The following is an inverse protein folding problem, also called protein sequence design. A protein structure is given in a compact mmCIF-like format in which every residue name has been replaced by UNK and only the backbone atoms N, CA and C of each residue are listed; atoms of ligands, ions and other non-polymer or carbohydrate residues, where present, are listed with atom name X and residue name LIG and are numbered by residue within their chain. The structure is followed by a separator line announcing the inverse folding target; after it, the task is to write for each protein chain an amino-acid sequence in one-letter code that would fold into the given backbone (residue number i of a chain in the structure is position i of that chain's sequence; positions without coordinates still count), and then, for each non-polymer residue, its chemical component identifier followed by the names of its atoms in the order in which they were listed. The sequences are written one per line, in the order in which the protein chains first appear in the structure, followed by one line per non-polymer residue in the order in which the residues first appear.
data_IF_309533239175
#
_entry.id   IF_309533239175
#
_cell.length_a   1.000
_cell.length_b   1.000
_cell.length_c   1.000
_cell.angle_alpha   90.00
_cell.angle_beta   90.00
_cell.angle_gamma   90.00
#
_symmetry.space_group_name_H-M   'P 1'
#
loop_
_entity.id
_entity.type
_entity.pdbx_description
1 polymer ?
#
# COMPACT_ATOMS: atom_id res chain seq x y z
N UNK A 1 0.47 -8.21 -11.94
CA UNK A 1 -0.70 -8.29 -11.08
C UNK A 1 -2.09 -7.78 -11.72
N UNK A 2 -1.92 -6.63 -12.62
CA UNK A 2 -2.83 -5.96 -13.14
C UNK A 2 -3.55 -6.88 -14.41
N UNK A 3 -3.14 -7.03 -15.07
CA UNK A 3 -3.56 -8.76 -16.01
C UNK A 3 -4.12 -9.23 -15.57
N UNK A 4 -3.32 -9.62 -14.44
CA UNK A 4 -4.03 -11.65 -14.32
C UNK A 4 -5.15 -10.74 -13.28
N UNK A 5 -4.96 -10.09 -12.99
CA UNK A 5 -6.38 -9.20 -11.90
C UNK A 5 -7.47 -9.28 -12.94
N UNK A 6 -7.80 -8.28 -14.20
CA UNK A 6 -8.33 -8.38 -15.26
C UNK A 6 -8.83 -10.03 -15.85
N UNK A 7 -7.71 -10.87 -16.12
CA UNK A 7 -7.91 -11.91 -16.41
C UNK A 7 -8.97 -13.25 -15.63
N UNK A 8 -8.72 -12.79 -14.27
CA UNK A 8 -9.52 -13.43 -13.45
C UNK A 8 -10.48 -13.46 -13.56
N UNK A 9 -11.04 -11.93 -12.91
CA UNK A 9 -11.95 -11.32 -13.13
C UNK A 9 -13.30 -11.35 -14.61
N UNK A 10 -12.62 -11.46 -16.04
CA UNK A 10 -13.54 -12.05 -16.86
C UNK A 10 -13.74 -13.85 -16.99
N UNK A 11 -12.82 -14.17 -16.03
CA UNK A 11 -13.06 -15.53 -15.89
C UNK A 11 -14.67 -15.99 -15.18
N UNK A 12 -14.50 -15.17 -13.71
CA UNK A 12 -15.60 -15.44 -12.32
C UNK A 12 -16.78 -14.58 -13.26
N UNK A 13 -16.92 -14.16 -14.55
CA UNK A 13 -17.80 -13.32 -14.82
C UNK A 13 -17.95 -12.23 -14.12
N UNK A 14 -17.00 -11.22 -13.33
CA UNK A 14 -17.30 -10.21 -12.15
C UNK A 14 -16.52 -9.19 -12.61
N UNK A 15 -16.44 -8.39 -14.03
CA UNK A 15 -15.85 -7.83 -14.37
C UNK A 15 -15.95 -5.99 -13.88
N UNK A 16 -16.05 -5.71 -13.57
CA UNK A 16 -16.21 -3.98 -12.96
C UNK A 16 -16.94 -3.38 -14.56
N UNK A 17 -18.04 -2.62 -14.32
CA UNK A 17 -19.04 -1.86 -15.21
C UNK A 17 -18.55 -0.58 -15.00
N UNK A 18 -18.50 -0.08 -16.58
CA UNK A 18 -18.06 1.58 -16.28
C UNK A 18 -19.53 2.28 -15.69
N UNK A 19 -18.59 3.07 -14.89
CA UNK A 19 -20.18 4.52 -14.16
C UNK A 19 -19.79 5.79 -13.94
N UNK A 20 -18.72 6.24 -14.84
CA UNK A 20 -17.78 7.56 -14.63
C UNK A 20 -19.03 8.48 -16.36
N UNK A 21 -19.84 8.27 -16.44
CA UNK A 21 -20.84 8.80 -17.06
C UNK A 21 -20.85 7.41 -18.38
N UNK A 22 -21.36 8.07 -20.17
CA UNK A 22 -21.29 7.71 -21.13
C UNK A 22 -20.13 7.02 -21.55
N UNK A 23 -20.14 5.78 -21.52
CA UNK A 23 -19.06 4.53 -22.02
C UNK A 23 -18.46 4.78 -23.02
N UNK A 24 -17.06 5.03 -23.13
CA UNK A 24 -16.10 5.39 -24.11
C UNK A 24 -15.93 4.13 -25.03
N UNK A 25 -15.18 4.45 -26.09
CA UNK A 25 -15.26 3.44 -27.33
C UNK A 25 -14.63 2.26 -26.57
N UNK A 26 -14.27 1.27 -27.27
CA UNK A 26 -13.97 -0.14 -26.30
C UNK A 26 -12.31 0.18 -26.56
N UNK A 27 -11.80 0.67 -27.28
CA UNK A 27 -10.25 1.10 -27.44
C UNK A 27 -9.77 1.45 -26.12
N UNK A 28 -10.89 2.85 -26.06
CA UNK A 28 -10.32 4.15 -24.76
C UNK A 28 -10.72 2.72 -23.35
N UNK A 29 -11.97 2.45 -23.70
CA UNK A 29 -12.28 1.56 -22.13
C UNK A 29 -11.29 0.26 -21.90
N UNK A 30 -10.85 -0.15 -22.51
CA UNK A 30 -9.56 -1.07 -22.62
C UNK A 30 -8.16 -0.58 -21.95
N UNK A 31 -8.07 0.72 -22.55
CA UNK A 31 -7.17 1.47 -21.85
C UNK A 31 -6.82 2.07 -20.13
N UNK A 32 -8.19 2.23 -20.26
CA UNK A 32 -8.68 2.44 -19.27
C UNK A 32 -8.31 1.78 -17.91
N UNK A 33 -9.11 0.53 -18.62
CA UNK A 33 -8.91 -0.81 -17.48
C UNK A 33 -7.55 -1.08 -17.60
N UNK A 34 -6.61 -1.16 -18.13
CA UNK A 34 -5.28 -1.29 -18.28
C UNK A 34 -4.41 -0.01 -16.87
N UNK A 35 -4.82 1.14 -17.28
CA UNK A 35 -3.91 2.07 -16.52
C UNK A 35 -4.63 2.41 -15.02
N UNK A 36 -6.25 2.27 -14.87
CA UNK A 36 -6.68 2.57 -13.47
C UNK A 36 -6.73 1.65 -13.07
N UNK A 37 -5.92 1.54 -12.59
CA UNK A 37 -4.78 0.48 -11.63
C UNK A 37 -5.98 0.09 -10.09
N UNK A 38 -7.11 1.15 -9.74
CA UNK A 38 -7.69 1.09 -9.10
C UNK A 38 -9.49 1.04 -9.01
N UNK A 39 -10.00 1.11 -10.80
CA UNK A 39 -11.14 0.84 -10.81
C UNK A 39 -12.04 1.67 -10.63
N UNK A 40 -11.39 3.21 -10.96
CA UNK A 40 -12.03 4.37 -10.38
C UNK A 40 -13.84 4.88 -10.96
N UNK A 41 -13.30 4.70 -12.00
CA UNK A 41 -14.41 4.62 -12.99
C UNK A 41 -15.30 3.41 -13.03
N UNK A 42 -15.00 2.61 -12.19
CA UNK A 42 -15.71 1.08 -12.21
C UNK A 42 -16.61 0.88 -11.21
N UNK A 43 -17.72 -0.34 -11.31
CA UNK A 43 -18.20 -0.73 -9.86
C UNK A 43 -18.03 -2.04 -10.28
N UNK A 44 -18.13 -2.86 -8.98
CA UNK A 44 -17.55 -2.44 -7.64
C UNK A 44 -16.33 -1.75 -7.59
N UNK A 45 -16.32 -0.78 -6.81
CA UNK A 45 -14.65 -0.40 -6.20
C UNK A 45 -14.35 -0.86 -4.90
N UNK A 46 -13.13 -1.69 -4.87
CA UNK A 46 -12.41 -2.15 -4.09
C UNK A 46 -11.95 -1.10 -2.85
N UNK A 47 -11.49 0.47 -3.38
CA UNK A 47 -11.33 1.65 -2.78
C UNK A 47 -12.28 1.98 -1.54
N UNK A 48 -11.64 2.27 -0.43
CA UNK A 48 -12.42 2.70 0.70
C UNK A 48 -12.06 4.54 1.37
N UNK A 49 -12.62 5.55 0.09
CA UNK A 49 -11.34 6.82 0.74
C UNK A 49 -11.64 6.79 2.08
N UNK A 50 -10.82 7.35 2.83
CA UNK A 50 -11.42 7.93 4.23
C UNK A 50 -11.96 8.70 4.53
N UNK A 51 -12.44 9.03 5.94
CA UNK A 51 -12.88 10.35 6.15
C UNK A 51 -11.88 11.45 5.95
N UNK A 52 -12.40 12.48 5.65
CA UNK A 52 -11.52 13.60 6.24
C UNK A 52 -11.31 13.96 7.22
N UNK A 53 -10.12 14.14 8.44
CA UNK A 53 -10.06 13.90 9.78
C UNK A 53 -10.66 15.43 10.15
N UNK A 54 -10.85 15.04 10.78
CA UNK A 54 -11.15 16.95 11.92
C UNK A 54 -9.87 17.73 12.28
N UNK A 55 -8.89 16.91 12.83
CA UNK A 55 -7.47 17.24 12.93
C UNK A 55 -6.52 18.10 11.30
N UNK A 56 -6.24 19.23 11.66
CA UNK A 56 -5.91 20.16 12.78
C UNK A 56 -7.52 21.45 12.87
N UNK A 57 -8.08 21.16 11.56
CA UNK A 57 -8.84 22.49 11.50
C UNK A 57 -10.36 21.70 11.90
N UNK A 58 -11.23 21.76 13.43
CA UNK A 58 -12.48 20.81 13.69
C UNK A 58 -13.10 21.30 13.14
N UNK A 59 -13.11 22.96 13.12
CA UNK A 59 -14.89 23.53 13.15
C UNK A 59 -14.47 23.97 11.19
N UNK A 60 -13.32 24.19 10.60
CA UNK A 60 -13.64 24.82 8.93
C UNK A 60 -13.35 23.08 7.94
N UNK A 61 -14.63 23.37 7.41
CA UNK A 61 -14.61 22.50 6.11
C UNK A 61 -13.27 22.67 5.28
N UNK A 62 -13.24 23.95 4.95
CA UNK A 62 -12.39 24.70 4.25
C UNK A 62 -10.62 24.44 4.06
N UNK A 63 -10.99 24.96 5.62
CA UNK A 63 -9.15 25.37 5.85
C UNK A 63 -8.65 23.07 6.05
N UNK A 64 -9.58 22.22 6.35
CA UNK A 64 -9.72 20.81 6.28
C UNK A 64 -9.09 20.24 4.43
N UNK A 65 -9.83 20.66 3.77
CA UNK A 65 -9.90 20.38 2.43
C UNK A 65 -8.40 20.75 1.96
N UNK A 66 -8.31 22.30 2.36
CA UNK A 66 -7.10 22.93 1.59
C UNK A 66 -6.06 22.05 2.54
N UNK A 67 -5.69 21.79 3.82
CA UNK A 67 -4.41 20.94 4.60
C UNK A 67 -4.11 19.61 3.54
N UNK A 68 -5.50 18.51 3.41
CA UNK A 68 -5.58 17.45 2.91
C UNK A 68 -5.57 17.56 1.49
N UNK A 69 -5.26 18.72 0.69
CA UNK A 69 -5.24 18.73 -0.61
C UNK A 69 -3.77 17.68 -0.30
N UNK A 70 -4.08 16.69 -1.97
CA UNK A 70 -3.08 15.98 -1.81
C UNK A 70 -1.25 16.59 -2.24
N UNK A 71 -0.94 17.56 -2.79
CA UNK A 71 0.09 18.66 -3.45
C UNK A 71 0.85 19.38 -2.01
N UNK A 72 -0.82 19.65 -1.11
CA UNK A 72 -0.09 20.32 0.30
C UNK A 72 0.59 19.52 1.24
N UNK A 73 0.34 17.75 0.93
CA UNK A 73 0.20 16.79 1.92
C UNK A 73 1.82 16.21 1.13
N UNK A 74 2.35 16.19 -0.31
CA UNK A 74 3.53 16.44 -0.78
C UNK A 74 4.31 17.09 -0.16
N UNK A 75 3.92 18.00 -0.53
CA UNK A 75 5.18 19.40 0.58
C UNK A 75 5.41 18.73 2.13
N UNK A 76 4.79 18.85 3.00
CA UNK A 76 4.47 18.15 4.29
C UNK A 76 5.62 16.91 3.98
N UNK A 77 5.15 15.78 3.20
CA UNK A 77 6.05 14.24 3.79
C UNK A 77 7.67 14.64 2.69
N UNK A 78 7.59 15.86 2.15
CA UNK A 78 8.98 16.21 1.14
C UNK A 78 9.84 16.85 2.73
N UNK A 79 9.29 17.52 3.26
CA UNK A 79 9.86 18.51 4.12
C UNK A 79 10.35 17.22 5.10
N UNK A 80 9.03 16.65 5.92
CA UNK A 80 9.52 15.22 7.08
C UNK A 80 10.76 14.69 6.50
N UNK A 81 10.74 14.28 4.69
CA UNK A 81 11.70 13.36 4.36
C UNK A 81 13.13 13.77 4.48
N UNK A 82 13.20 14.93 4.04
CA UNK A 82 14.68 15.85 4.19
C UNK A 82 15.15 16.15 5.43
N UNK A 83 14.06 16.31 6.53
CA UNK A 83 14.84 16.02 7.82
C UNK A 83 15.18 14.90 8.29
N UNK A 84 14.50 13.68 7.90
CA UNK A 84 14.56 12.44 8.27
C UNK A 84 16.55 12.28 7.83
N UNK A 85 16.59 12.82 6.18
CA UNK A 85 17.76 12.26 5.46
C UNK A 85 19.17 12.96 6.65
N UNK A 86 18.61 14.23 7.28
CA UNK A 86 19.55 15.04 8.51
C UNK A 86 19.99 14.44 9.61
N UNK A 87 19.44 13.01 9.79
CA UNK A 87 19.19 12.63 11.07
C UNK A 87 20.29 11.19 10.91
N UNK A 88 20.97 11.07 12.20
CA UNK A 88 21.23 9.82 12.41
C UNK A 88 21.05 8.77 11.52
N UNK A 89 21.33 8.07 10.66
CA UNK A 89 20.87 7.01 9.78
C UNK A 89 21.05 5.17 10.23
N UNK A 90 20.09 5.27 11.47
CA UNK A 90 19.72 3.75 12.38
C UNK A 90 18.60 3.24 11.62
N UNK A 91 18.10 1.99 12.00
CA UNK A 91 17.63 0.78 10.77
C UNK A 91 16.52 2.04 10.84
N UNK A 92 15.56 2.36 12.15
CA UNK A 92 14.29 2.77 11.95
C UNK A 92 13.73 3.97 11.74
N UNK A 93 15.53 5.02 11.28
CA UNK A 93 15.38 6.27 10.68
C UNK A 93 15.11 6.19 8.81
N UNK A 94 15.94 4.92 8.35
CA UNK A 94 16.54 4.30 7.41
C UNK A 94 14.80 3.84 6.78
N UNK A 95 14.03 2.65 8.02
CA UNK A 95 13.03 2.19 7.37
C UNK A 95 11.84 3.29 7.31
N UNK A 96 11.98 4.62 8.29
CA UNK A 96 10.99 5.62 7.40
C UNK A 96 11.18 6.37 6.80
N UNK A 97 12.43 6.70 6.35
CA UNK A 97 13.04 6.97 5.01
C UNK A 97 12.26 6.23 3.90
N UNK A 98 12.80 4.96 3.77
CA UNK A 98 12.08 4.36 2.60
C UNK A 98 10.60 4.38 2.64
N UNK A 99 10.05 4.51 3.49
CA UNK A 99 8.25 4.62 3.46
C UNK A 99 8.16 5.91 2.82
N UNK A 100 8.61 6.94 2.89
CA UNK A 100 8.74 8.56 2.71
C UNK A 100 8.84 8.45 1.06
N UNK A 101 10.40 7.54 0.92
CA UNK A 101 11.05 7.68 -0.43
C UNK A 101 9.73 6.82 -1.23
N UNK A 102 8.95 5.64 -1.27
CA UNK A 102 8.04 4.98 -1.74
C UNK A 102 6.49 5.80 -1.89
N UNK A 103 6.34 6.61 -0.56
CA UNK A 103 5.16 7.24 -1.08
C UNK A 103 5.31 8.87 -1.96
N UNK A 104 6.69 9.55 -1.72
CA UNK A 104 6.40 10.69 -2.74
C UNK A 104 7.17 10.08 -4.21
N UNK A 105 7.87 8.95 -4.62
CA UNK A 105 7.99 8.95 -5.97
C UNK A 105 7.05 8.49 -6.90
N UNK A 106 5.82 7.54 -5.81
CA UNK A 106 4.56 7.43 -6.49
C UNK A 106 3.60 8.31 -6.63
N UNK A 107 3.44 9.25 -5.45
CA UNK A 107 3.25 10.68 -5.23
C UNK A 107 2.91 11.19 -6.48
N UNK A 108 4.55 11.57 -6.93
CA UNK A 108 4.38 12.55 -8.12
C UNK A 108 4.21 11.72 -9.38
N UNK A 109 4.56 11.00 -9.30
CA UNK A 109 3.88 9.75 -10.55
C UNK A 109 2.57 9.97 -10.70
N UNK A 110 1.92 9.63 -9.86
CA UNK A 110 0.11 10.26 -9.87
C UNK A 110 -0.17 11.53 -10.45
N UNK A 111 0.47 12.54 -9.62
CA UNK A 111 0.17 13.83 -9.61
C UNK A 111 0.31 14.30 -10.84
N UNK A 112 1.33 13.63 -11.68
CA UNK A 112 1.56 13.72 -13.30
C UNK A 112 0.90 13.49 -14.13
N UNK A 113 0.34 11.95 -13.56
CA UNK A 113 -0.08 11.18 -14.39
C UNK A 113 -1.78 10.97 -14.52
N UNK A 114 -1.91 10.40 -13.43
CA UNK A 114 -3.43 10.28 -12.61
C UNK A 114 -4.56 10.81 -13.70
N UNK A 115 -5.86 10.29 -13.77
CA UNK A 115 -6.93 10.83 -14.28
C UNK A 115 -7.69 11.74 -13.48
N UNK A 116 -8.40 12.62 -13.98
CA UNK A 116 -9.02 13.55 -12.77
C UNK A 116 -9.98 13.16 -11.40
N UNK A 117 -10.48 12.37 -11.93
CA UNK A 117 -11.38 11.46 -11.02
C UNK A 117 -10.65 10.92 -9.96
N UNK A 118 -9.24 10.42 -10.09
CA UNK A 118 -8.82 9.46 -9.10
C UNK A 118 -8.15 10.01 -7.90
N UNK A 119 -8.95 9.10 -6.46
CA UNK A 119 -8.52 9.30 -5.36
C UNK A 119 -6.87 9.46 -5.29
N UNK A 120 -6.43 9.66 -4.16
CA UNK A 120 -4.75 9.62 -3.57
C UNK A 120 -4.26 8.45 -3.70
N UNK A 121 -3.39 7.89 -4.16
CA UNK A 121 -2.79 6.53 -3.95
C UNK A 121 -2.49 5.80 -2.21
N UNK A 122 -1.88 7.04 -1.67
CA UNK A 122 -1.85 6.92 -0.22
C UNK A 122 -2.45 8.32 0.64
N UNK A 123 -2.72 7.40 1.47
CA UNK A 123 -3.26 8.85 2.84
C UNK A 123 -1.96 9.04 3.35
N UNK A 124 -2.46 10.65 3.80
CA UNK A 124 -1.56 10.99 4.81
C UNK A 124 -1.13 10.02 6.09
N UNK A 125 0.40 9.75 5.68
CA UNK A 125 1.49 8.50 6.57
C UNK A 125 0.90 8.37 8.56
N UNK A 126 1.10 9.81 8.49
CA UNK A 126 0.59 9.96 10.08
C UNK A 126 -0.46 9.90 10.52
N UNK A 127 -1.82 9.86 9.55
CA UNK A 127 -2.93 9.32 9.98
C UNK A 127 -3.34 8.17 10.35
N UNK A 128 -2.35 6.67 10.25
CA UNK A 128 -2.00 5.73 10.59
C UNK A 128 -2.46 5.51 11.77
N UNK A 129 -3.94 4.60 11.98
CA UNK A 129 -4.62 4.51 13.54
C UNK A 129 -4.42 3.28 13.87
N UNK A 130 -3.84 2.23 13.04
CA UNK A 130 -3.68 0.73 13.16
C UNK A 130 -3.09 0.28 11.91
N UNK A 131 -2.69 -0.98 12.07
CA UNK A 131 -2.11 -2.15 10.86
C UNK A 131 -3.10 -1.70 9.94
N UNK A 132 -4.05 -2.32 10.13
CA UNK A 132 -5.65 -2.56 8.97
C UNK A 132 -5.93 -1.16 8.58
N UNK A 133 -5.44 0.11 8.64
CA UNK A 133 -6.10 1.67 8.53
C UNK A 133 -4.49 1.60 7.64
N UNK A 134 -3.30 1.08 8.14
CA UNK A 134 -1.97 1.33 7.24
C UNK A 134 -2.06 0.49 5.84
N UNK A 135 -2.49 -0.64 6.09
CA UNK A 135 -2.79 -1.42 4.81
C UNK A 135 -3.86 -1.47 3.92
N UNK A 136 -4.91 -0.68 4.26
CA UNK A 136 -6.48 -1.18 3.41
C UNK A 136 -6.64 0.58 3.13
N UNK A 137 -6.05 1.32 3.89
CA UNK A 137 -6.53 2.76 3.81
C UNK A 137 -5.67 3.69 3.62
N UNK A 138 -4.44 3.94 3.57
CA UNK A 138 -3.10 4.72 3.94
C UNK A 138 -2.04 4.47 2.78
N UNK A 139 -1.67 2.97 2.94
CA UNK A 139 -0.61 2.46 2.05
C UNK A 139 -1.18 2.06 0.91
N UNK A 140 -0.56 2.80 -0.38
CA UNK A 140 -0.67 2.50 -1.54
C UNK A 140 -1.56 1.43 -1.94
N UNK A 141 -2.87 2.20 -1.92
CA UNK A 141 -4.24 1.60 -2.52
C UNK A 141 -4.28 0.76 -4.34
N UNK A 142 -2.77 0.68 -4.94
CA UNK A 142 -3.26 0.31 -6.47
C UNK A 142 -2.92 -1.68 -5.90
N UNK A 143 -2.63 -1.72 -4.76
CA UNK A 143 -2.87 -3.53 -4.99
C UNK A 143 -3.94 -3.94 -4.15
N UNK A 144 -5.26 -3.07 -4.14
CA UNK A 144 -6.05 -3.49 -3.13
C UNK A 144 -6.65 -4.12 -4.41
N UNK A 145 -7.38 -3.87 -5.45
CA UNK A 145 -8.11 -5.06 -6.47
C UNK A 145 -7.30 -6.19 -6.33
N UNK A 146 -6.22 -6.28 -7.07
CA UNK A 146 -5.34 -7.50 -7.29
C UNK A 146 -5.57 -8.55 -6.17
N UNK A 147 -5.18 -8.17 -4.53
CA UNK A 147 -5.03 -8.57 -3.80
C UNK A 147 -6.65 -9.34 -3.63
N UNK A 148 -7.21 -8.71 -3.55
CA UNK A 148 -8.86 -8.87 -3.53
C UNK A 148 -9.40 -10.15 -4.43
N UNK A 149 -8.99 -10.22 -5.89
CA UNK A 149 -9.60 -10.88 -6.47
C UNK A 149 -9.01 -12.11 -6.82
N UNK A 150 -7.24 -12.20 -6.71
CA UNK A 150 -6.87 -12.89 -6.88
C UNK A 150 -6.44 -14.15 -5.74
N UNK A 151 -6.09 -13.22 -4.93
CA UNK A 151 -6.09 -13.94 -3.28
C UNK A 151 -6.81 -14.01 -2.26
N UNK A 152 -7.55 -12.97 -1.83
CA UNK A 152 -8.71 -13.15 -0.59
C UNK A 152 -10.19 -13.56 -0.94
N UNK A 153 -10.38 -12.88 -1.80
CA UNK A 153 -12.10 -13.78 -2.40
C UNK A 153 -11.71 -15.28 -2.91
N UNK A 154 -10.72 -15.63 -3.79
CA UNK A 154 -10.82 -17.09 -3.74
C UNK A 154 -10.79 -17.80 -2.69
N UNK A 155 -9.57 -17.71 -1.61
CA UNK A 155 -9.18 -18.24 -0.22
C UNK A 155 -10.39 -18.20 0.57
N UNK A 156 -11.36 -17.27 1.08
CA UNK A 156 -12.53 -16.98 1.34
C UNK A 156 -13.55 -18.04 1.16
N UNK A 157 -13.81 -17.91 -0.71
CA UNK A 157 -14.75 -18.90 -1.34
C UNK A 157 -14.22 -20.48 -1.22
N UNK A 158 -12.65 -20.61 -1.21
CA UNK A 158 -12.43 -22.06 -0.55
C UNK A 158 -12.69 -22.62 0.40
N UNK A 159 -12.27 -21.91 1.29
CA UNK A 159 -12.80 -22.38 2.91
C UNK A 159 -14.59 -22.16 3.27
N UNK A 160 -14.49 -21.22 3.32
CA UNK A 160 -16.13 -21.05 3.42
C UNK A 160 -16.96 -22.61 2.80
N UNK A 161 -16.44 -23.02 1.08
CA UNK A 161 -16.75 -24.11 0.68
C UNK A 161 -16.68 -25.71 1.79
N UNK A 162 -15.45 -25.72 2.11
CA UNK A 162 -14.77 -26.57 2.85
C UNK A 162 -15.99 -26.19 4.71
N UNK A 163 -16.39 -25.61 4.54
CA UNK A 163 -17.32 -25.39 6.17
C UNK A 163 -16.55 -25.10 6.88
N UNK A 164 -15.87 -23.86 6.55
CA UNK A 164 -14.70 -23.54 7.76
C UNK A 164 -15.39 -22.20 8.31
N UNK A 165 -15.55 -21.93 9.75
CA UNK A 165 -16.70 -20.91 10.25
C UNK A 165 -15.73 -19.68 9.57
N UNK A 166 -16.58 -18.60 9.91
CA UNK A 166 -16.12 -16.84 9.27
C UNK A 166 -14.98 -16.71 10.10
N UNK A 167 -14.99 -16.97 11.02
CA UNK A 167 -13.55 -16.15 11.75
C UNK A 167 -12.57 -17.19 11.48
N UNK A 168 -12.15 -18.22 11.01
CA UNK A 168 -10.94 -18.38 10.05
C UNK A 168 -10.98 -17.82 8.89
N UNK A 169 -11.99 -18.23 8.55
CA UNK A 169 -12.18 -17.83 6.72
C UNK A 169 -11.49 -16.70 6.37
N UNK A 170 -11.96 -16.05 7.12
CA UNK A 170 -11.64 -13.96 6.77
C UNK A 170 -10.38 -13.73 7.36
N UNK A 171 -9.69 -14.25 8.74
CA UNK A 171 -8.01 -14.12 9.02
C UNK A 171 -7.45 -14.54 7.71
N UNK A 172 -7.51 -16.03 7.45
CA UNK A 172 -6.79 -16.36 6.38
C UNK A 172 -6.53 -16.14 4.84
N UNK A 173 -8.28 -15.60 4.47
CA UNK A 173 -7.93 -14.75 3.14
C UNK A 173 -7.42 -13.19 3.70
N UNK A 174 -7.28 -12.97 4.40
CA UNK A 174 -6.61 -11.63 4.89
C UNK A 174 -5.13 -12.10 4.43
N UNK A 175 -4.31 -12.92 5.58
CA UNK A 175 -3.26 -13.41 5.32
C UNK A 175 -3.08 -13.80 4.25
N UNK A 176 -3.86 -14.42 2.95
CA UNK A 176 -3.60 -15.18 1.92
C UNK A 176 -3.04 -13.97 1.00
N UNK A 177 -4.05 -12.51 0.85
CA UNK A 177 -3.39 -11.70 0.25
C UNK A 177 -1.85 -10.87 0.44
N UNK A 178 -2.39 -11.17 1.42
CA UNK A 178 -0.36 -10.10 2.31
C UNK A 178 0.63 -11.41 1.14
N UNK A 179 0.74 -12.60 2.09
CA UNK A 179 1.46 -13.53 1.14
C UNK A 179 1.07 -13.49 -0.33
N UNK A 180 0.42 -12.86 -0.57
CA UNK A 180 0.36 -12.72 -2.40
C UNK A 180 1.14 -11.61 -2.53
N UNK A 181 1.26 -10.04 -1.78
CA UNK A 181 1.57 -9.30 -2.08
C UNK A 181 3.26 -9.66 -1.74
N UNK A 182 3.75 -10.31 -0.97
CA UNK A 182 4.83 -10.70 -0.61
C UNK A 182 5.58 -11.50 -1.46
N UNK A 183 4.99 -12.55 -2.58
CA UNK A 183 5.35 -13.34 -3.26
C UNK A 183 6.08 -12.47 -4.86
N UNK A 184 4.91 -11.45 -4.74
CA UNK A 184 4.97 -10.32 -5.99
C UNK A 184 6.37 -9.20 -5.70
N UNK A 185 6.31 -9.20 -4.32
CA UNK A 185 7.67 -8.05 -4.00
C UNK A 185 8.46 -8.84 -4.23
N UNK A 186 9.15 -10.14 -3.77
CA UNK A 186 10.28 -10.91 -3.94
C UNK A 186 10.24 -11.08 -5.61
N UNK A 187 9.70 -11.26 -5.62
CA UNK A 187 9.89 -11.69 -7.42
C UNK A 187 10.06 -10.17 -7.96
N UNK A 188 10.04 -9.11 -7.86
CA UNK A 188 9.89 -7.82 -8.44
C UNK A 188 11.24 -7.16 -8.11
N UNK A 189 11.82 -7.70 -6.80
CA UNK A 189 13.00 -7.07 -5.94
C UNK A 189 13.98 -7.66 -6.05
N UNK A 190 14.01 -9.16 -6.17
CA UNK A 190 14.82 -10.25 -6.92
C UNK A 190 16.13 -9.58 -7.59
N UNK A 191 16.14 -9.12 -8.82
CA UNK A 191 16.79 -8.13 -9.57
C UNK A 191 17.79 -7.38 -8.91
N UNK A 192 17.44 -6.90 -7.19
CA UNK A 192 18.35 -5.90 -6.79
C UNK A 192 18.42 -6.05 -5.29
N UNK A 193 17.82 -7.53 -4.60
CA UNK A 193 18.29 -7.82 -3.47
C UNK A 193 18.89 -9.13 -3.38
N UNK A 194 19.72 -9.30 -2.00
CA UNK A 194 20.32 -10.30 -1.86
C UNK A 194 19.17 -11.52 -1.16
N UNK A 195 19.21 -12.80 -1.37
CA UNK A 195 18.65 -13.78 -1.00
C UNK A 195 17.63 -13.86 0.81
N UNK A 196 18.80 -13.03 1.14
CA UNK A 196 18.34 -12.16 2.23
C UNK A 196 17.30 -11.55 2.82
N UNK A 197 17.75 -10.50 1.63
CA UNK A 197 16.98 -9.20 1.62
C UNK A 197 15.57 -9.62 1.76
N UNK A 198 15.64 -10.23 -0.23
CA UNK A 198 14.26 -11.35 -0.40
C UNK A 198 13.64 -11.79 0.97
N UNK A 199 14.26 -12.90 1.59
CA UNK A 199 13.30 -13.43 2.57
C UNK A 199 12.95 -12.71 3.36
N UNK A 200 13.45 -11.90 4.08
CA UNK A 200 12.92 -10.34 4.91
C UNK A 200 11.75 -10.01 4.43
N UNK A 201 11.67 -9.68 3.00
CA UNK A 201 10.75 -9.05 2.66
C UNK A 201 9.89 -9.83 2.53
N UNK A 202 9.85 -10.70 2.37
CA UNK A 202 8.91 -11.64 2.40
C UNK A 202 8.04 -11.91 3.83
N UNK A 203 8.70 -12.36 4.45
CA UNK A 203 8.43 -12.42 6.14
C UNK A 203 8.04 -11.19 6.31
N UNK A 204 8.25 -9.65 6.01
CA UNK A 204 7.80 -8.61 6.30
C UNK A 204 6.04 -8.76 6.06
N UNK A 205 5.79 -8.91 5.00
CA UNK A 205 4.07 -9.08 4.39
C UNK A 205 3.66 -9.74 5.21
N UNK A 206 4.08 -11.16 5.25
CA UNK A 206 2.97 -12.11 5.79
C UNK A 206 2.93 -11.48 7.37
N UNK A 207 3.98 -11.41 8.13
CA UNK A 207 4.17 -10.92 9.39
C UNK A 207 3.38 -9.58 9.62
N UNK A 208 3.09 -8.44 8.83
CA UNK A 208 2.35 -7.66 9.00
C UNK A 208 0.27 -8.33 8.83
N UNK A 209 0.44 -8.93 7.51
CA UNK A 209 -0.89 -10.01 7.20
C UNK A 209 -1.18 -10.40 8.77
N UNK A 210 -0.67 -11.32 9.46
CA UNK A 210 -0.47 -11.74 10.69
C UNK A 210 -1.11 -10.84 11.89
N UNK A 211 0.01 -9.93 12.05
CA UNK A 211 -0.03 -8.96 12.77
C UNK A 211 -1.74 -8.12 12.62
N UNK A 212 -2.14 -7.85 11.56
CA UNK A 212 -3.33 -6.91 10.75
C UNK A 212 -4.42 -8.03 11.64
N UNK A 213 -4.40 -9.39 10.94
CA UNK A 213 -5.42 -10.15 11.97
C UNK A 213 -5.79 -9.91 13.51
N UNK A 214 -4.52 -10.24 14.00
CA UNK A 214 -4.44 -10.49 15.64
C UNK A 214 -4.89 -8.83 16.26
N UNK A 215 -4.24 -7.98 15.39
CA UNK A 215 -4.74 -6.61 16.20
C UNK A 215 -6.38 -6.20 15.96
N UNK A 216 -7.07 -6.58 14.60
CA UNK A 216 -8.18 -6.52 14.34
C UNK A 216 -8.57 -7.47 15.50
N UNK A 217 -8.10 -8.77 15.72
CA UNK A 217 -9.10 -9.30 16.55
C UNK A 217 -9.00 -8.71 17.70
N UNK A 218 -8.19 -8.71 18.44
CA UNK A 218 -7.77 -7.77 20.16
C UNK A 218 -8.61 -6.68 20.01
N UNK A 219 -8.52 -5.60 19.12
CA UNK A 219 -9.00 -4.30 19.12
C UNK A 219 -10.62 -3.88 18.14
N UNK A 220 -10.71 -4.59 17.66
CA UNK A 220 -11.92 -4.83 16.72
C UNK A 220 -11.83 -3.70 16.16
N UNK A 221 -13.14 -3.02 15.75
CA UNK A 221 -13.45 -1.53 15.41
C UNK A 221 -12.83 -0.51 15.96
N UNK A 222 -12.47 -0.88 17.27
CA UNK A 222 -12.34 0.45 18.27
C UNK A 222 -11.06 1.44 18.11
N UNK A 223 -11.17 3.08 17.61
CA UNK A 223 -10.21 3.64 17.35
C UNK A 223 -9.45 4.26 18.73
N UNK A 224 -8.27 3.88 19.13
CA UNK A 224 -7.18 4.44 19.84
C UNK A 224 -6.38 4.58 19.80
N UNK A 225 -5.49 5.66 20.66
CA UNK A 225 -4.17 6.44 19.80
C UNK A 225 -2.95 5.12 20.75
N UNK A 226 -3.65 4.15 21.87
CA UNK A 226 -2.26 3.39 21.77
C UNK A 226 -2.18 2.44 21.02
N UNK A 227 -3.35 2.11 20.38
CA UNK A 227 -3.50 1.13 19.08
C UNK A 227 -2.46 1.66 18.14
N UNK A 228 -2.99 3.11 17.31
CA UNK A 228 -1.79 3.54 16.42
C UNK A 228 -0.33 3.66 17.15
N UNK A 229 0.11 3.92 18.29
CA UNK A 229 1.47 3.67 18.46
C UNK A 229 1.93 2.54 18.53
N UNK A 230 1.19 1.25 18.69
CA UNK A 230 1.58 0.27 18.99
C UNK A 230 1.46 -0.77 16.97
N UNK A 231 0.87 -0.27 16.65
CA UNK A 231 1.18 -0.38 15.23
C UNK A 231 2.08 0.32 14.40
N UNK A 232 2.52 1.60 14.58
CA UNK A 232 3.60 2.07 13.80
C UNK A 232 5.13 1.70 14.67
N UNK A 233 5.30 1.03 15.99
CA UNK A 233 6.30 0.47 16.63
C UNK A 233 6.15 -1.11 16.02
N UNK A 234 5.24 -1.90 15.50
CA UNK A 234 5.23 -3.26 14.88
C UNK A 234 6.01 -2.84 13.88
N UNK A 235 5.57 -1.92 12.69
CA UNK A 235 5.44 -1.61 11.45
C UNK A 235 6.87 -1.33 11.32
N UNK A 236 7.56 -0.17 12.25
CA UNK A 236 8.62 0.18 12.13
C UNK A 236 9.67 -0.50 12.32
N UNK A 237 9.09 -1.70 13.62
CA UNK A 237 10.04 -3.03 13.97
C UNK A 237 10.46 -3.88 12.86
N UNK A 238 9.24 -4.16 12.33
CA UNK A 238 9.36 -5.17 10.72
C UNK A 238 10.09 -4.55 9.39
N UNK A 239 10.02 -3.78 9.42
CA UNK A 239 10.43 -2.60 8.23
C UNK A 239 11.87 -2.25 8.20
N UNK A 240 12.58 -2.35 9.59
CA UNK A 240 13.77 -1.90 10.11
C UNK A 240 14.61 -3.23 9.94
N UNK A 241 14.12 -4.22 10.39
CA UNK A 241 14.21 -5.09 10.30
C UNK A 241 15.03 -6.11 9.42
N UNK A 242 13.79 -5.50 8.12
CA UNK A 242 14.03 -6.02 6.64
C UNK A 242 15.02 -4.51 5.83
N UNK A 243 15.01 -3.42 6.09
CA UNK A 243 15.89 -2.76 5.34
C UNK A 243 17.38 -3.34 6.18
N UNK A 244 17.49 -3.85 7.17
CA UNK A 244 18.89 -4.31 7.38
C UNK A 244 19.59 -5.22 6.56
N UNK A 245 18.60 -5.79 6.06
CA UNK A 245 18.99 -6.96 5.03
C UNK A 245 19.12 -6.69 3.96
N UNK A 246 18.80 -5.01 3.09
CA UNK A 246 18.41 -5.08 1.97
C UNK A 246 19.56 -3.85 1.48
N UNK A 247 20.80 -3.97 2.11
CA UNK A 247 21.87 -3.04 2.18
C UNK A 247 22.35 -1.88 1.10
N UNK A 248 20.79 -1.41 1.89
CA UNK A 248 20.49 0.16 1.32
C UNK A 248 21.07 1.78 1.82
N UNK A 249 21.88 2.61 0.97
CA UNK A 249 22.50 3.72 1.67
C UNK A 249 22.21 4.31 2.48
N UNK A 250 22.96 4.75 3.34
CA UNK A 250 22.89 5.87 4.48
C UNK A 250 22.38 7.00 3.82
N UNK A 251 20.81 7.14 3.63
CA UNK A 251 20.66 8.21 2.88
C UNK A 251 20.92 8.73 1.66
N UNK A 252 20.09 9.52 1.07
CA UNK A 252 20.40 9.42 -0.28
C UNK A 252 21.33 10.47 -0.69
N UNK A 253 21.69 11.04 0.61
CA UNK A 253 23.01 12.21 -0.04
C UNK A 253 24.68 10.99 0.32
N UNK A 254 24.38 9.94 0.49
CA UNK A 254 25.42 9.25 0.78
C UNK A 254 25.75 8.01 -0.44
N UNK A 255 24.30 8.00 -1.31
CA UNK A 255 24.03 6.97 -2.17
C UNK A 255 25.02 7.02 -3.21
N UNK A 256 25.52 5.96 -3.62
CA UNK A 256 26.57 5.96 -4.93
C UNK A 256 25.49 5.88 -6.36
N UNK A 257 25.71 7.06 -6.19
CA UNK A 257 24.67 7.12 -8.02
C UNK A 257 25.55 6.99 -9.00
N UNK A 258 26.74 7.05 -9.11
CA UNK A 258 27.50 7.15 -10.07
C UNK A 258 27.59 5.22 -10.21
N UNK A 259 28.01 4.34 -8.96
CA UNK A 259 27.34 2.63 -9.16
C UNK A 259 26.24 2.53 -9.69
N UNK A 260 24.96 3.18 -9.67
CA UNK A 260 23.90 2.53 -9.85
C UNK A 260 24.20 2.46 -11.86
N UNK A 261 25.12 2.93 -12.35
CA UNK A 261 24.81 2.81 -13.35
C UNK A 261 26.17 2.02 -14.37
N UNK A 262 26.96 1.54 -13.15
CA UNK A 262 27.67 -0.26 -13.73
C UNK A 262 27.27 -1.06 -13.23
N UNK A 263 27.04 -1.55 -14.13
CA UNK A 263 26.43 -3.31 -14.25
C UNK A 263 27.39 -4.38 -13.30
N UNK A 264 27.23 -4.87 -12.00
CA UNK A 264 27.82 -5.76 -11.39
C UNK A 264 27.73 -6.46 -12.24
N UNK A 265 28.50 -7.78 -12.92
CA UNK A 265 28.29 -8.99 -13.13
C UNK A 265 28.68 -9.74 -11.77
N UNK A 266 27.98 -10.29 -10.89
CA UNK A 266 28.12 -11.21 -10.15
C UNK A 266 28.51 -12.61 -11.22
#
# INVERSE_FOLDING_TARGET
MKLLDIHALSWTNSFPSYTAGTPPSPAILALILLTELRYESFTPNPIRLPFLPRYPFPTSLEKRQFFYLEFNQYLIHLALFILLQSLPQILPVKALGVLFTIWLIWTTIQLLVRYPTSPPLFGPLYLIESLATFWTGTWHNVFASPCYSLAYTPTFFVLTKLRAPPWISRPAAVVAAFAFMAAFHMYALEPLLTREGIRRIGWFFVGNGILTVAETGVWGRKRHWVRALMAWIAELSLASWTVAAADLPDGALKANWRGLCEWKRD
#
